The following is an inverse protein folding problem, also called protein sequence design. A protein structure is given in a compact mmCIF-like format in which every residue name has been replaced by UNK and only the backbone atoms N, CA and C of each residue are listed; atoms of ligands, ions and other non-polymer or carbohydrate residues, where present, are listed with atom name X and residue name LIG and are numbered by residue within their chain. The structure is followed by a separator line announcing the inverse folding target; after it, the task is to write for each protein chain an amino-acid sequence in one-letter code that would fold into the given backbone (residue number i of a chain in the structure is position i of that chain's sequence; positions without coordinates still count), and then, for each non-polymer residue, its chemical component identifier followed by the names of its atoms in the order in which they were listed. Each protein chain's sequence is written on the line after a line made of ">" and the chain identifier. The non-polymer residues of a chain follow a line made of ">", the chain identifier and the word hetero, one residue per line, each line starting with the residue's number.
data_IF_667733937556
#
_entry.id   IF_667733937556
#
_cell.length_a   1.000
_cell.length_b   1.000
_cell.length_c   1.000
_cell.angle_alpha   90.00
_cell.angle_beta   90.00
_cell.angle_gamma   90.00
#
_symmetry.space_group_name_H-M   'P 1'
#
loop_
_entity.id
_entity.type
_entity.pdbx_description
1 polymer ?
#
# COMPACT_ATOMS: atom_id res chain seq x y z
N UNK A 1 6.36 6.37 -43.49
CA UNK A 1 6.75 6.41 -42.23
C UNK A 1 6.88 5.37 -41.93
N UNK A 2 7.39 4.39 -40.68
CA UNK A 2 7.03 3.62 -40.10
C UNK A 2 6.84 4.01 -38.70
N UNK A 3 5.54 3.55 -38.44
CA UNK A 3 5.62 4.00 -36.70
C UNK A 3 6.02 2.75 -36.60
N UNK A 4 6.98 2.85 -35.79
CA UNK A 4 7.47 1.29 -34.55
C UNK A 4 6.57 1.38 -33.29
N UNK A 5 5.80 0.65 -33.00
CA UNK A 5 5.18 0.17 -32.06
C UNK A 5 5.78 -0.04 -31.02
N UNK A 6 6.13 0.65 -29.39
CA UNK A 6 6.46 0.07 -28.69
C UNK A 6 5.62 -0.33 -27.57
N UNK A 7 5.48 -1.51 -27.74
CA UNK A 7 4.93 -2.69 -27.02
C UNK A 7 4.91 -2.50 -25.72
N UNK A 8 6.31 -2.08 -24.87
CA UNK A 8 6.90 -1.95 -23.88
C UNK A 8 6.62 -0.92 -22.53
N UNK A 9 5.35 -0.81 -22.29
CA UNK A 9 4.38 0.29 -21.13
C UNK A 9 3.84 -0.02 -20.27
N UNK A 10 2.94 -1.98 -20.30
CA UNK A 10 2.07 -1.96 -19.23
C UNK A 10 2.12 -2.64 -18.16
N UNK A 11 3.31 -3.62 -18.17
CA UNK A 11 3.41 -4.86 -17.18
C UNK A 11 4.17 -3.53 -15.98
N UNK A 12 4.90 -2.41 -16.23
CA UNK A 12 5.77 -1.75 -15.36
C UNK A 12 4.92 -0.87 -14.51
N UNK A 13 4.10 -0.48 -15.12
CA UNK A 13 3.24 1.10 -14.72
C UNK A 13 2.23 0.44 -13.34
N UNK A 14 1.82 -0.67 -12.97
CA UNK A 14 0.54 -1.52 -12.68
C UNK A 14 1.28 -1.16 -10.96
N UNK A 15 2.58 -1.76 -10.47
CA UNK A 15 2.84 -2.33 -9.30
C UNK A 15 3.31 -0.55 -8.72
N UNK A 16 3.89 0.22 -9.68
CA UNK A 16 3.97 1.37 -8.90
C UNK A 16 2.49 2.30 -8.71
N UNK A 17 1.86 2.32 -8.95
CA UNK A 17 0.54 2.70 -9.13
C UNK A 17 -0.48 2.29 -8.02
N UNK A 18 -0.47 0.77 -8.04
CA UNK A 18 -0.88 0.05 -6.75
C UNK A 18 0.17 0.96 -5.33
N UNK A 19 1.31 1.13 -5.36
CA UNK A 19 1.77 1.83 -4.40
C UNK A 19 1.42 3.17 -4.05
N UNK A 20 1.90 3.62 -5.19
CA UNK A 20 1.18 5.41 -4.99
C UNK A 20 0.13 5.87 -4.69
N UNK A 21 -1.21 4.28 -4.54
CA UNK A 21 -2.42 4.51 -3.81
C UNK A 21 -1.85 4.15 -2.76
N UNK A 22 -1.52 3.33 -1.86
CA UNK A 22 -1.22 2.87 -0.82
C UNK A 22 -0.52 4.28 0.44
N UNK A 23 0.30 5.41 -0.81
CA UNK A 23 1.41 6.07 -0.15
C UNK A 23 -0.21 7.17 -0.05
N UNK A 24 -1.03 7.38 -0.94
CA UNK A 24 -2.04 8.32 -0.62
C UNK A 24 -2.95 8.12 1.26
N UNK A 25 -2.87 6.59 0.83
CA UNK A 25 -3.88 6.40 2.13
C UNK A 25 -2.49 6.50 3.00
N UNK A 26 -1.55 6.54 3.74
CA UNK A 26 -0.86 6.43 4.13
C UNK A 26 -0.43 8.15 4.48
N UNK A 27 -0.52 8.95 3.97
CA UNK A 27 -0.69 10.26 3.86
C UNK A 27 -1.68 10.93 4.62
N UNK A 28 -2.81 10.41 4.16
CA UNK A 28 -4.31 10.70 5.33
C UNK A 28 -4.44 10.17 6.18
N UNK A 29 -4.12 9.15 6.46
CA UNK A 29 -3.68 7.96 7.54
C UNK A 29 -3.19 9.04 8.64
N UNK A 30 -1.57 9.33 8.55
CA UNK A 30 -0.80 10.05 8.74
C UNK A 30 -1.67 11.40 9.72
N UNK A 31 -1.97 11.66 8.51
CA UNK A 31 -2.61 13.71 9.07
C UNK A 31 -3.78 13.24 10.33
N UNK A 32 -4.44 11.96 9.98
CA UNK A 32 -5.66 11.99 10.92
C UNK A 32 -5.11 11.74 12.38
N UNK A 33 -4.16 11.03 12.27
CA UNK A 33 -3.43 10.08 13.65
C UNK A 33 -2.10 11.55 13.96
N UNK A 34 -1.86 12.98 13.18
CA UNK A 34 -1.24 13.86 13.71
C UNK A 34 0.34 13.35 13.74
N UNK A 35 0.43 12.43 12.49
CA UNK A 35 2.17 12.13 12.85
C UNK A 35 2.31 12.94 11.09
N UNK A 36 3.92 13.44 11.49
CA UNK A 36 4.54 14.23 10.78
C UNK A 36 5.48 12.99 9.51
N UNK A 37 5.19 12.89 8.54
CA UNK A 37 5.59 11.66 7.84
C UNK A 37 7.43 12.03 7.70
N UNK A 38 7.77 13.10 7.97
CA UNK A 38 9.41 13.08 8.04
C UNK A 38 9.76 12.68 8.97
N UNK A 39 8.87 12.49 10.39
CA UNK A 39 9.12 11.97 11.67
C UNK A 39 8.78 10.79 11.59
N UNK A 40 8.12 9.64 10.25
CA UNK A 40 7.31 8.46 10.45
C UNK A 40 8.44 7.37 10.15
N UNK A 41 8.69 6.28 10.85
CA UNK A 41 10.07 5.38 10.95
C UNK A 41 8.69 4.08 10.02
N UNK A 42 9.35 3.50 9.28
CA UNK A 42 8.37 2.30 8.15
C UNK A 42 9.10 1.17 8.09
N UNK A 43 7.99 -0.06 8.63
CA UNK A 43 8.72 -0.96 7.97
C UNK A 43 8.04 -1.69 7.17
N UNK A 44 8.35 -2.44 5.85
CA UNK A 44 8.18 -2.75 4.88
C UNK A 44 8.54 -4.16 4.45
N UNK A 45 7.47 -4.97 4.48
CA UNK A 45 7.32 -6.77 4.36
C UNK A 45 7.43 -6.92 3.14
N UNK A 46 8.30 -7.37 2.44
CA UNK A 46 8.33 -7.72 0.80
C UNK A 46 8.32 -6.82 -0.43
N UNK A 47 9.77 -6.34 -0.45
CA UNK A 47 10.22 -5.46 -1.41
C UNK A 47 10.72 -6.38 -2.52
N UNK A 48 9.31 -6.61 -3.01
CA UNK A 48 8.95 -6.54 -4.29
C UNK A 48 8.49 -5.53 -4.90
N UNK A 49 7.35 -5.74 -6.30
CA UNK A 49 6.96 -4.74 -7.16
C UNK A 49 6.34 -3.57 -6.36
N UNK A 50 5.58 -3.86 -5.29
CA UNK A 50 4.65 -3.33 -4.92
C UNK A 50 5.25 -2.17 -3.69
N UNK A 51 5.87 -3.18 -2.68
CA UNK A 51 6.58 -2.43 -1.35
C UNK A 51 7.82 -2.04 -2.37
N UNK A 52 8.96 -2.16 -2.79
CA UNK A 52 9.75 -1.63 -3.07
C UNK A 52 9.71 -0.19 -3.82
N UNK A 53 8.41 0.38 -4.35
CA UNK A 53 8.23 1.55 -4.66
C UNK A 53 7.55 2.35 -3.48
N UNK A 54 6.78 1.45 -2.87
CA UNK A 54 5.94 2.51 -1.48
C UNK A 54 7.23 2.84 -0.79
N UNK A 55 8.13 1.97 -0.49
CA UNK A 55 9.32 2.16 0.29
C UNK A 55 9.90 3.21 -0.48
N UNK A 56 9.93 3.63 -1.50
CA UNK A 56 10.88 4.37 -2.42
C UNK A 56 9.88 5.74 -2.03
N UNK A 57 8.70 6.04 -2.55
CA UNK A 57 7.76 7.04 -1.99
C UNK A 57 8.01 7.63 -0.48
N UNK A 58 7.58 6.53 0.32
CA UNK A 58 7.53 7.21 1.69
C UNK A 58 8.83 7.82 1.80
N UNK A 59 10.48 7.49 1.80
CA UNK A 59 11.24 7.90 1.81
C UNK A 59 11.60 9.29 1.14
N UNK A 60 11.05 9.46 -0.42
CA UNK A 60 10.73 10.67 -1.00
C UNK A 60 10.17 11.47 -0.09
N UNK A 61 9.09 11.12 0.36
CA UNK A 61 8.25 12.06 1.28
C UNK A 61 8.94 12.26 2.91
N UNK A 62 10.28 12.05 2.80
CA UNK A 62 11.32 12.16 4.62
C UNK A 62 10.69 10.93 5.45
N UNK A 63 10.13 10.18 5.60
CA UNK A 63 10.19 8.89 6.47
C UNK A 63 11.24 8.34 6.53
N UNK A 64 11.58 7.81 7.40
CA UNK A 64 12.72 6.85 7.39
C UNK A 64 11.95 5.60 7.65
N UNK A 65 12.76 4.80 6.68
CA UNK A 65 12.92 3.41 6.01
C UNK A 65 13.05 2.71 6.85
N UNK A 66 12.53 2.27 8.19
CA UNK A 66 13.70 1.16 9.02
C UNK A 66 14.01 -0.04 8.87
N UNK A 67 13.41 -0.95 8.10
CA UNK A 67 13.13 -2.15 7.86
C UNK A 67 12.54 -2.38 6.50
N UNK A 68 13.16 -3.37 5.39
CA UNK A 68 12.55 -4.05 4.60
C UNK A 68 12.70 -5.41 4.49
N UNK A 69 12.30 -6.35 3.87
CA UNK A 69 12.38 -7.65 3.20
C UNK A 69 12.03 -8.40 2.16
N UNK A 70 12.69 -9.16 1.80
CA UNK A 70 12.45 -9.80 0.71
C UNK A 70 12.15 -11.48 1.07
N UNK A 71 11.53 -12.68 -0.09
CA UNK A 71 11.69 -14.07 0.28
C UNK A 71 12.65 -14.56 0.72
N UNK A 72 13.97 -13.60 1.09
CA UNK A 72 15.34 -14.72 1.56
C UNK A 72 15.38 -14.06 2.97
N UNK A 73 15.26 -12.89 3.04
CA UNK A 73 16.08 -12.03 3.87
C UNK A 73 15.04 -10.67 4.53
N UNK A 74 15.23 -10.29 5.96
CA UNK A 74 15.11 -9.08 6.24
C UNK A 74 15.95 -8.33 6.57
N UNK A 75 15.74 -6.75 6.29
CA UNK A 75 16.91 -6.20 6.41
C UNK A 75 16.19 -4.87 7.72
N UNK A 76 17.36 -4.64 8.36
CA UNK A 76 17.17 -3.69 9.66
C UNK A 76 18.36 -2.30 10.07
N UNK A 77 17.35 -1.33 9.97
CA UNK A 77 18.64 -0.28 10.62
C UNK A 77 17.85 0.87 11.36
N UNK A 78 17.63 0.72 12.72
CA UNK A 78 17.27 1.67 12.91
C UNK A 78 17.26 3.41 12.74
N UNK A 79 18.34 3.66 11.64
CA UNK A 79 18.30 5.01 11.72
C UNK A 79 18.15 5.02 9.92
N UNK A 80 17.38 4.49 9.38
CA UNK A 80 17.20 4.19 7.80
C UNK A 80 17.69 3.38 6.82
N UNK A 81 17.22 3.19 6.13
CA UNK A 81 18.28 2.21 4.79
C UNK A 81 17.97 3.22 3.75
N UNK A 82 19.35 3.06 3.44
CA UNK A 82 19.22 3.84 1.60
C UNK A 82 18.34 2.91 0.94
N UNK A 83 17.28 3.45 0.71
CA UNK A 83 15.81 2.70 -0.15
C UNK A 83 16.37 2.47 -1.68
N UNK A 84 17.48 3.62 -2.27
CA UNK A 84 17.73 3.52 -3.75
C UNK A 84 18.77 2.51 -3.77
N UNK A 85 19.85 2.49 -2.29
CA UNK A 85 20.87 1.55 -2.56
C UNK A 85 20.20 -0.23 -2.32
N UNK A 86 19.12 -0.12 -1.53
CA UNK A 86 19.01 -1.25 -1.49
C UNK A 86 18.57 -1.60 -2.87
N UNK A 87 17.21 -1.17 -3.72
CA UNK A 87 16.72 -0.97 -5.05
C UNK A 87 18.14 -1.66 -5.91
N UNK A 88 18.98 -0.86 -5.78
CA UNK A 88 20.19 -1.01 -6.96
C UNK A 88 20.73 -2.41 -6.44
N UNK A 89 21.43 -2.70 -5.09
CA UNK A 89 21.67 -4.60 -4.91
C UNK A 89 20.44 -5.37 -4.86
N UNK A 90 19.42 -5.12 -4.98
CA UNK A 90 18.48 -5.93 -5.42
C UNK A 90 17.92 -6.37 -6.69
N UNK A 91 18.66 -5.61 -7.92
CA UNK A 91 18.39 -5.17 -9.15
C UNK A 91 19.25 -6.72 -9.66
N UNK A 92 20.75 -6.14 -8.75
CA UNK A 92 22.20 -6.77 -9.27
C UNK A 92 22.29 -8.13 -8.53
N UNK A 93 21.55 -8.23 -7.59
CA UNK A 93 22.02 -9.51 -6.94
C UNK A 93 20.48 -10.42 -7.12
N UNK A 94 19.69 -9.76 -7.47
CA UNK A 94 18.26 -10.72 -7.13
C UNK A 94 18.03 -11.12 -5.91
N UNK A 95 18.45 -10.35 -5.23
CA UNK A 95 17.91 -10.56 -3.45
C UNK A 95 18.69 -8.94 -2.46
N UNK A 96 17.95 -8.74 -1.34
CA UNK A 96 18.09 -8.20 -0.30
C UNK A 96 19.33 -8.77 0.08
N UNK A 97 19.32 -10.61 0.62
CA UNK A 97 20.82 -10.95 1.03
C UNK A 97 22.25 -10.19 0.74
N UNK A 98 23.12 -10.02 1.73
CA UNK A 98 24.28 -9.33 1.28
C UNK A 98 24.66 -8.08 1.28
N UNK A 99 23.35 -7.23 1.36
CA UNK A 99 23.20 -5.53 1.47
C UNK A 99 24.05 -5.67 2.97
N UNK A 100 25.00 -4.68 2.81
CA UNK A 100 26.44 -4.66 3.87
C UNK A 100 25.51 -3.35 4.92
N UNK A 101 24.89 -2.17 4.74
CA UNK A 101 23.77 -0.90 5.57
C UNK A 101 22.94 -1.39 6.34
N UNK A 102 23.07 -2.38 6.34
CA UNK A 102 21.57 -3.05 7.76
C UNK A 102 21.90 -4.63 8.20
N UNK A 103 21.45 -4.80 9.72
CA UNK A 103 20.97 -5.89 10.05
C UNK A 103 20.56 -7.19 9.48
N UNK A 104 21.28 -8.24 9.45
CA UNK A 104 19.88 -9.09 9.06
C UNK A 104 18.46 -9.58 9.90
N UNK A 105 17.40 -9.68 9.87
CA UNK A 105 16.51 -10.08 10.11
C UNK A 105 15.30 -11.30 9.25
N UNK A 106 14.68 -11.86 9.96
CA UNK A 106 13.67 -12.69 9.81
C UNK A 106 12.85 -11.62 9.10
N UNK A 107 11.89 -12.46 8.11
CA UNK A 107 10.48 -11.72 8.18
C UNK A 107 9.33 -11.44 9.19
N UNK A 108 9.52 -12.50 10.49
CA UNK A 108 9.13 -12.33 11.54
C UNK A 108 8.74 -11.20 12.24
N UNK A 109 10.31 -10.92 12.57
CA UNK A 109 10.93 -10.24 13.33
C UNK A 109 10.69 -8.84 12.97
N UNK A 110 10.75 -8.66 11.35
CA UNK A 110 10.39 -6.97 10.96
C UNK A 110 8.47 -6.53 11.30
N UNK A 111 7.92 -8.12 10.83
CA UNK A 111 6.18 -7.47 11.57
C UNK A 111 6.12 -6.93 12.74
N UNK A 112 7.14 -7.30 13.59
CA UNK A 112 7.06 -7.67 15.18
C UNK A 112 8.05 -6.08 15.60
N UNK A 113 8.47 -5.47 14.68
CA UNK A 113 9.44 -4.04 14.90
C UNK A 113 8.79 -2.89 15.46
N UNK A 114 8.94 -1.79 16.29
CA UNK A 114 8.28 -0.96 17.03
C UNK A 114 8.37 0.15 15.66
N UNK A 115 7.19 0.49 14.79
CA UNK A 115 7.31 1.30 13.95
C UNK A 115 6.14 2.33 13.58
N UNK A 116 5.47 3.32 13.07
CA UNK A 116 4.88 3.79 12.71
C UNK A 116 4.03 3.26 11.97
N UNK A 117 4.75 2.92 10.61
CA UNK A 117 3.81 2.19 9.77
C UNK A 117 3.97 0.95 9.32
N UNK A 118 3.51 0.24 9.37
CA UNK A 118 3.95 -1.31 8.65
C UNK A 118 3.38 -1.63 7.63
N UNK A 119 3.95 -2.16 6.82
CA UNK A 119 3.28 -2.07 5.11
C UNK A 119 3.79 -3.72 4.37
N UNK A 120 2.36 -4.85 5.21
CA UNK A 120 3.19 -6.05 4.79
C UNK A 120 2.49 -6.08 2.86
N UNK A 121 3.55 -6.06 2.04
CA UNK A 121 3.92 -6.35 0.46
C UNK A 121 3.84 -7.18 -0.01
N UNK A 122 3.78 -8.15 0.69
CA UNK A 122 4.25 -9.56 0.53
C UNK A 122 3.15 -10.95 -0.50
N UNK A 123 3.10 -11.06 1.26
CA UNK A 123 1.78 -12.37 0.89
C UNK A 123 0.79 -12.03 2.37
N UNK A 124 -0.35 -13.13 1.44
CA UNK A 124 -1.49 -13.10 2.04
C UNK A 124 -1.01 -13.88 3.48
N UNK A 125 -2.08 -13.51 4.88
CA UNK A 125 -2.17 -13.84 5.98
C UNK A 125 -0.97 -13.79 6.29
N UNK A 126 -0.14 -12.86 6.71
CA UNK A 126 1.36 -12.58 7.30
C UNK A 126 0.68 -12.41 8.84
N UNK A 127 0.24 -11.55 8.98
CA UNK A 127 -0.64 -10.96 10.06
C UNK A 127 -2.01 -11.84 10.71
N UNK A 128 -1.68 -12.92 11.35
CA UNK A 128 -2.47 -13.78 12.43
C UNK A 128 -2.63 -13.79 13.72
N UNK A 129 -3.89 -14.23 14.17
CA UNK A 129 -4.09 -14.25 15.43
C UNK A 129 -3.09 -14.78 16.09
N UNK A 130 -2.07 -15.36 15.66
CA UNK A 130 -1.07 -15.91 16.51
C UNK A 130 0.09 -14.58 16.93
N UNK A 131 0.52 -13.35 16.09
CA UNK A 131 1.18 -12.50 16.35
C UNK A 131 1.07 -11.29 16.14
N UNK A 132 -0.57 -10.52 16.12
CA UNK A 132 -1.35 -9.69 15.85
C UNK A 132 -0.87 -8.87 17.16
N UNK A 133 -0.87 -9.77 18.40
CA UNK A 133 -1.02 -9.12 19.41
C UNK A 133 0.52 -8.61 20.34
N UNK A 134 1.40 -8.70 19.24
CA UNK A 134 2.76 -8.44 19.04
C UNK A 134 2.97 -7.38 18.49
N UNK A 135 2.39 -7.06 17.46
CA UNK A 135 2.40 -5.62 16.61
C UNK A 135 2.98 -4.80 16.84
N UNK A 136 3.30 -3.52 16.90
CA UNK A 136 3.54 -2.18 17.64
C UNK A 136 3.89 -1.05 16.44
N UNK A 137 3.20 -1.59 15.14
CA UNK A 137 2.97 -0.43 14.43
C UNK A 137 1.41 0.41 15.14
N UNK A 138 1.58 1.59 14.48
CA UNK A 138 0.50 2.51 14.75
C UNK A 138 -0.65 2.86 13.60
N UNK A 139 0.10 2.39 12.08
CA UNK A 139 -0.47 2.14 11.13
C UNK A 139 -0.09 0.87 10.32
N UNK A 140 -1.09 -0.10 9.78
CA UNK A 140 -1.25 -1.11 9.00
C UNK A 140 -1.34 -0.87 7.87
N UNK A 141 -0.94 -0.85 6.66
CA UNK A 141 -1.05 -0.56 5.15
C UNK A 141 -1.08 -1.80 4.49
N UNK A 142 -1.94 -2.09 3.47
CA UNK A 142 -2.13 -4.00 3.33
C UNK A 142 -1.76 -3.29 1.70
N UNK A 143 -0.74 -3.34 1.84
CA UNK A 143 0.01 -3.29 -0.21
C UNK A 143 -0.09 -4.38 -0.57
N UNK A 144 -0.02 -5.88 0.07
CA UNK A 144 -0.46 -7.16 -0.49
C UNK A 144 -2.30 -7.54 -0.42
N UNK A 145 -3.05 -8.52 -0.91
CA UNK A 145 -3.82 -8.72 -0.87
C UNK A 145 -4.24 -9.32 0.73
N UNK A 146 -5.01 -9.31 1.86
CA UNK A 146 -5.34 -10.07 2.43
C UNK A 146 -3.94 -10.18 3.52
N UNK A 147 -3.47 -9.33 4.05
CA UNK A 147 -2.51 -9.91 4.35
C UNK A 147 -2.68 -10.54 6.26
N UNK A 148 -3.48 -9.56 6.56
CA UNK A 148 -4.22 -9.25 8.06
C UNK A 148 -5.60 -10.43 7.68
N UNK A 149 -5.63 -11.49 8.81
CA UNK A 149 -6.72 -12.27 9.04
C UNK A 149 -7.79 -11.55 9.29
N UNK A 150 -9.08 -12.27 9.17
CA UNK A 150 -10.14 -11.45 10.03
C UNK A 150 -9.74 -11.56 11.70
N UNK A 151 -9.39 -12.25 12.05
CA UNK A 151 -9.41 -12.69 13.44
C UNK A 151 -8.35 -11.96 14.13
N UNK A 152 -7.20 -11.90 13.31
CA UNK A 152 -5.38 -10.63 13.73
C UNK A 152 -6.46 -9.35 13.29
N UNK A 153 -7.80 -8.75 12.89
CA UNK A 153 -8.05 -7.33 12.63
C UNK A 153 -8.80 -6.85 13.70
N UNK A 154 -9.62 -8.04 14.36
CA UNK A 154 -10.21 -7.71 15.67
C UNK A 154 -8.67 -7.06 16.65
N UNK A 155 -8.09 -8.23 16.51
CA UNK A 155 -6.84 -8.06 17.95
C UNK A 155 -6.10 -6.57 17.77
N UNK A 156 -5.91 -6.08 16.40
CA UNK A 156 -4.52 -5.15 16.05
C UNK A 156 -5.84 -4.10 16.45
N UNK A 157 -7.07 -3.59 15.81
CA UNK A 157 -8.12 -2.91 16.84
C UNK A 157 -8.07 -2.67 18.03
N UNK A 158 -8.15 -3.44 18.52
CA UNK A 158 -8.25 -3.08 20.23
C UNK A 158 -7.10 -2.66 20.65
N UNK A 159 -5.73 -3.10 19.66
CA UNK A 159 -4.45 -2.39 20.40
C UNK A 159 -4.54 -1.09 19.67
N UNK A 160 -5.51 -0.15 19.28
CA UNK A 160 -5.84 1.05 18.67
C UNK A 160 -4.58 1.16 17.85
N UNK A 161 -4.63 -0.24 16.68
CA UNK A 161 -3.46 0.13 15.44
C UNK A 161 -4.22 0.15 14.38
N UNK A 162 -4.40 1.24 13.66
CA UNK A 162 -5.30 1.58 12.33
C UNK A 162 -5.03 0.92 11.38
N UNK A 163 -5.65 0.12 10.93
CA UNK A 163 -5.48 -0.58 9.26
C UNK A 163 -5.74 -0.14 7.98
N UNK A 164 -5.13 0.12 7.25
CA UNK A 164 -5.65 0.82 5.64
C UNK A 164 -5.59 -0.37 4.72
N UNK A 165 -7.04 -1.00 4.65
CA UNK A 165 -7.31 -2.55 4.05
C UNK A 165 -7.47 -2.57 3.11
N UNK A 166 -6.52 -3.31 1.61
CA UNK A 166 -6.44 -4.07 0.76
C UNK A 166 -7.21 -3.00 -0.59
N UNK A 167 -8.58 -3.35 -0.28
CA UNK A 167 -9.43 -3.05 -0.99
C UNK A 167 -9.36 -1.04 -1.31
N UNK A 168 -9.05 -0.38 0.02
CA UNK A 168 -8.63 0.83 -0.31
C UNK A 168 -7.39 1.39 -0.74
N UNK A 169 -6.64 0.30 -0.05
CA UNK A 169 -4.34 0.78 0.04
C UNK A 169 -4.10 0.70 -1.66
N UNK A 170 -4.70 -0.31 -1.85
CA UNK A 170 -4.00 -1.13 -3.13
C UNK A 170 -4.70 -0.82 -4.39
N UNK A 171 -5.81 -0.26 -4.55
CA UNK A 171 -7.14 0.02 -5.30
C UNK A 171 -6.00 0.81 -6.52
N UNK A 172 -5.06 1.16 -6.20
CA UNK A 172 -4.21 2.44 -7.16
C UNK A 172 -4.15 2.15 -8.21
N UNK A 173 -3.80 0.43 -8.73
CA UNK A 173 -3.52 -0.53 -9.95
C UNK A 173 -4.46 -0.77 -10.63
N UNK A 174 -6.15 -1.01 -9.95
CA UNK A 174 -6.94 -0.95 -10.83
C UNK A 174 -7.40 0.42 -11.00
N UNK A 175 -7.44 1.52 -10.52
CA UNK A 175 -7.64 2.98 -10.89
C UNK A 175 -6.79 3.28 -12.01
N UNK A 176 -5.56 3.12 -12.18
CA UNK A 176 -4.94 3.36 -13.42
C UNK A 176 -5.52 2.63 -14.79
N UNK A 177 -5.53 1.26 -14.64
CA UNK A 177 -5.80 0.60 -15.17
C UNK A 177 -7.48 1.01 -16.06
N UNK A 178 -8.47 1.45 -15.07
CA UNK A 178 -9.16 2.33 -15.59
C UNK A 178 -9.20 3.30 -16.79
N UNK A 179 -8.02 4.02 -16.54
CA UNK A 179 -7.57 5.06 -16.58
C UNK A 179 -6.87 4.78 -18.16
N UNK A 180 -6.01 3.44 -18.29
CA UNK A 180 -5.69 3.29 -19.35
C UNK A 180 -6.44 2.67 -20.31
N UNK A 181 -7.63 2.25 -19.81
CA UNK A 181 -9.05 1.95 -20.36
C UNK A 181 -9.64 2.93 -21.30
N UNK A 182 -9.80 4.43 -20.15
CA UNK A 182 -10.67 5.17 -20.92
C UNK A 182 -9.63 6.04 -22.07
N UNK A 183 -7.96 6.47 -22.00
CA UNK A 183 -7.41 6.66 -23.03
C UNK A 183 -6.96 5.96 -24.24
N UNK A 184 -7.30 4.71 -23.91
CA UNK A 184 -7.31 3.98 -24.97
C UNK A 184 -8.53 4.06 -25.82
N UNK A 185 -9.79 4.19 -25.38
CA UNK A 185 -10.76 4.44 -26.01
C UNK A 185 -11.03 6.09 -27.10
N UNK A 186 -10.43 7.06 -26.07
CA UNK A 186 -10.49 8.41 -26.47
C UNK A 186 -9.29 8.80 -27.53
N UNK A 187 -8.47 7.58 -27.65
CA UNK A 187 -6.76 7.78 -28.18
C UNK A 187 -6.29 9.04 -27.95
N UNK A 188 -6.06 9.50 -26.54
CA UNK A 188 -5.27 10.26 -25.95
C UNK A 188 -4.90 10.42 -25.06
N UNK A 189 -3.49 9.84 -24.53
CA UNK A 189 -2.63 9.93 -24.13
C UNK A 189 -2.63 10.94 -22.69
N UNK A 190 -2.95 10.73 -21.24
CA UNK A 190 -2.40 11.55 -20.24
C UNK A 190 -1.20 11.53 -19.94
N UNK A 191 -0.52 12.73 -19.56
CA UNK A 191 1.00 12.93 -18.65
C UNK A 191 1.17 12.30 -17.45
N UNK A 192 1.82 11.23 -17.16
CA UNK A 192 1.96 10.60 -15.75
C UNK A 192 1.77 11.45 -14.76
N UNK A 193 2.06 13.19 -14.70
CA UNK A 193 1.28 14.01 -13.58
C UNK A 193 0.15 14.26 -13.68
N UNK A 194 -0.69 14.03 -14.68
CA UNK A 194 -1.98 14.20 -14.87
C UNK A 194 -2.98 13.12 -14.34
N UNK A 195 -2.02 11.60 -14.81
CA UNK A 195 -2.70 10.28 -14.04
C UNK A 195 -2.37 10.52 -12.30
N UNK A 196 -1.31 10.52 -11.96
CA UNK A 196 -0.92 10.27 -10.29
C UNK A 196 -1.80 11.67 -9.84
N UNK A 197 -2.40 12.95 -10.44
CA UNK A 197 -3.50 13.57 -9.54
C UNK A 197 -4.62 13.50 -9.67
N UNK A 198 -5.12 12.66 -10.74
CA UNK A 198 -5.92 11.92 -10.85
C UNK A 198 -6.23 11.00 -9.86
N UNK A 199 -5.40 9.92 -9.41
CA UNK A 199 -5.12 9.04 -8.95
C UNK A 199 -5.33 9.60 -7.45
N UNK A 200 -4.26 10.73 -7.08
CA UNK A 200 -4.60 11.10 -5.73
C UNK A 200 -6.23 11.53 -5.12
N UNK A 201 -6.71 12.39 -6.36
CA UNK A 201 -8.33 12.51 -6.27
C UNK A 201 -9.22 11.58 -5.72
N UNK A 202 -9.24 10.52 -6.04
CA UNK A 202 -9.85 9.54 -6.06
C UNK A 202 -9.50 8.90 -4.77
N UNK A 203 -8.26 8.31 -4.72
CA UNK A 203 -7.78 7.66 -3.50
C UNK A 203 -7.90 8.61 -2.03
N UNK A 204 -7.87 9.88 -2.11
CA UNK A 204 -8.07 10.74 -1.06
C UNK A 204 -8.81 10.99 -1.12
N UNK A 205 -10.63 10.84 -1.90
CA UNK A 205 -11.56 10.83 -1.46
C UNK A 205 -12.28 9.90 -0.83
N UNK A 206 -12.09 8.45 -1.81
CA UNK A 206 -12.52 7.42 -0.76
C UNK A 206 -11.97 6.85 0.44
N UNK A 207 -10.55 7.50 0.51
CA UNK A 207 -10.87 7.51 2.41
C UNK A 207 -11.16 8.24 2.97
N UNK A 208 -11.37 9.24 2.54
CA UNK A 208 -11.95 10.23 3.30
C UNK A 208 -13.83 9.87 3.72
N UNK A 209 -14.44 9.23 2.50
CA UNK A 209 -15.39 9.08 2.71
C UNK A 209 -15.29 7.69 3.58
N UNK A 210 -14.89 6.49 3.29
CA UNK A 210 -14.26 5.74 4.69
C UNK A 210 -13.97 6.11 5.65
N UNK A 211 -12.98 7.04 6.07
CA UNK A 211 -13.03 7.59 7.38
C UNK A 211 -13.67 7.70 8.04
N UNK A 212 -15.01 8.81 7.49
CA UNK A 212 -16.34 9.26 8.11
C UNK A 212 -17.65 8.33 8.03
N UNK A 213 -17.41 7.10 7.29
CA UNK A 213 -18.01 6.31 7.98
C UNK A 213 -17.97 5.16 9.04
N UNK A 214 -16.36 5.17 8.73
CA UNK A 214 -15.64 4.22 10.27
C UNK A 214 -16.33 5.03 11.53
N UNK A 215 -15.98 6.49 11.52
CA UNK A 215 -16.04 7.27 12.46
C UNK A 215 -17.42 7.43 12.77
N UNK A 216 -18.20 7.56 12.09
CA UNK A 216 -19.93 7.67 12.17
C UNK A 216 -20.74 6.93 12.56
N UNK A 217 -20.28 5.18 12.29
CA UNK A 217 -20.51 4.40 12.57
C UNK A 217 -20.10 3.50 13.90
N UNK A 218 -18.79 3.87 14.21
CA UNK A 218 -18.12 3.34 15.20
C UNK A 218 -17.71 1.95 14.88
N UNK A 219 -16.88 1.74 13.63
CA UNK A 219 -16.84 0.06 12.83
C UNK A 219 -15.30 0.15 12.38
N UNK A 220 -14.50 -0.61 12.32
CA UNK A 220 -13.25 -0.68 11.67
C UNK A 220 -13.27 0.07 10.43
N UNK A 221 -12.28 0.34 9.97
CA UNK A 221 -11.59 1.09 8.81
C UNK A 221 -11.89 -0.17 7.28
N UNK A 222 -12.03 -1.06 7.45
CA UNK A 222 -12.10 -2.44 6.72
C UNK A 222 -13.60 -2.72 6.30
N UNK A 223 -14.90 -2.63 7.56
CA UNK A 223 -15.47 -3.17 7.56
C UNK A 223 -16.95 -1.64 6.99
N UNK A 224 -16.10 -0.41 7.11
CA UNK A 224 -16.55 0.98 6.54
C UNK A 224 -16.28 0.58 4.56
N UNK A 225 -15.00 0.38 4.53
CA UNK A 225 -14.60 0.21 3.07
C UNK A 225 -15.70 -0.61 2.68
N UNK A 226 -15.62 -2.20 2.92
CA UNK A 226 -16.73 -3.23 2.68
C UNK A 226 -18.02 -2.44 2.38
N UNK A 227 -18.45 -1.67 3.46
CA UNK A 227 -19.96 -1.84 2.95
C UNK A 227 -19.87 -0.23 2.40
N UNK A 228 -19.27 0.55 2.04
CA UNK A 228 -19.23 1.60 0.80
C UNK A 228 -19.13 0.90 -0.27
N UNK A 229 -18.20 -0.59 -0.77
CA UNK A 229 -18.17 -0.81 -1.69
C UNK A 229 -19.75 -1.91 -1.94
N UNK A 230 -19.88 -2.26 -1.09
CA UNK A 230 -20.96 -2.97 -1.33
C UNK A 230 -22.51 -2.20 -1.94
N UNK A 231 -22.70 -1.16 -0.82
CA UNK A 231 -23.51 -0.07 -1.37
C UNK A 231 -23.39 0.38 -2.66
N UNK A 232 -22.30 0.49 -3.25
CA UNK A 232 -22.17 1.41 -4.74
C UNK A 232 -22.41 0.36 -5.63
N UNK A 233 -22.55 -1.15 -5.41
CA UNK A 233 -22.47 -1.99 -6.43
C UNK A 233 -24.14 -2.36 -6.38
N UNK A 234 -24.63 -2.43 -5.08
CA UNK A 234 -25.93 -2.63 -4.79
C UNK A 234 -26.80 -1.15 -5.74
N UNK A 235 -26.24 -0.43 -5.29
CA UNK A 235 -27.27 0.83 -6.26
C UNK A 235 -27.03 1.10 -7.38
N UNK A 236 -25.69 0.69 -7.88
CA UNK A 236 -25.43 0.38 -9.61
C UNK A 236 -26.40 -0.64 -10.07
N UNK A 237 -26.54 -1.69 -9.79
CA UNK A 237 -27.39 -2.78 -9.70
C UNK A 237 -28.50 -2.79 -10.04
N UNK A 238 -29.27 -1.53 -8.66
CA UNK A 238 -30.56 -1.16 -8.69
C UNK A 238 -30.85 -0.02 -9.51
N UNK A 239 -29.73 0.58 -10.46
CA UNK A 239 -30.37 1.56 -11.41
C UNK A 239 -30.10 0.76 -12.12
N UNK A 240 -29.53 0.32 -12.82
CA UNK A 240 -29.45 -0.57 -14.12
C UNK A 240 -30.38 -1.39 -14.39
N UNK A 241 -31.08 -1.93 -13.56
CA UNK A 241 -32.36 -3.30 -13.68
C UNK A 241 -31.27 -4.36 -13.33
N UNK A 242 -31.69 -5.53 -13.23
CA UNK A 242 -31.43 -6.65 -13.50
C UNK A 242 -31.82 -7.41 -14.81
N UNK A 243 -30.65 -7.00 -15.88
CA UNK A 243 -31.33 -7.14 -17.25
C UNK A 243 -31.26 -8.69 -17.45
N UNK A 244 -32.04 -9.17 -18.22
CA UNK A 244 -31.76 -11.02 -18.96
C UNK A 244 -30.51 -10.44 -20.41
#
# INVERSE_FOLDING_TARGET
>A
MSISSSSNGTSSRTPATTARGALYCVREAARKKRLLINETRVAVQGFGNVGSFLAKFLAEDGATVIAISDSVTGLHNPNGIDVQAAIAHKRETGSLSGFRAAEAITNEELLLLECDVLAPCALEQVITETNAAQVRAKIVVEGANGPVTPAADDILEDNDVLILPDILANAGGVVVSYFEWVQGLQEYFWKEAEVNAKLNDIITRAFNETWSTMESRGVSMRLAAYGLAVRRVAEATTTRGIYP
#
